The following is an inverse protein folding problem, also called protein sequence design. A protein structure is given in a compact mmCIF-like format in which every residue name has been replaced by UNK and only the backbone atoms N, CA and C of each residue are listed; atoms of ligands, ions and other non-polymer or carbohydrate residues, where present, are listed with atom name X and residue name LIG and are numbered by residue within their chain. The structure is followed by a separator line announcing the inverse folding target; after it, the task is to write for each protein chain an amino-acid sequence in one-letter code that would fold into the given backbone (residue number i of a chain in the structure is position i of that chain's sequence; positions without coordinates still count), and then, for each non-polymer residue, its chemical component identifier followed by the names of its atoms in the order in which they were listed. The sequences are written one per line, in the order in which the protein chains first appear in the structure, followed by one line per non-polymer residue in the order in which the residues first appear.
data_IF_051059009845
#
_entry.id   IF_051059009845
#
_cell.length_a   1.000
_cell.length_b   1.000
_cell.length_c   1.000
_cell.angle_alpha   90.00
_cell.angle_beta   90.00
_cell.angle_gamma   90.00
#
_symmetry.space_group_name_H-M   'P 1'
#
loop_
_entity.id
_entity.type
_entity.pdbx_description
1 polymer ?
#
# COMPACT_ATOMS: atom_id res chain seq x y z
N UNK A 1 48.21 -24.20 27.80
CA UNK A 1 48.83 -22.78 28.17
C UNK A 1 48.03 -22.24 29.48
N UNK A 2 49.34 -22.04 30.03
CA UNK A 2 49.01 -21.30 31.35
C UNK A 2 49.29 -19.66 31.19
N UNK A 3 48.19 -19.31 31.99
CA UNK A 3 47.82 -17.69 32.22
C UNK A 3 48.66 -17.06 33.06
N UNK A 4 48.47 -15.73 32.72
CA UNK A 4 49.16 -14.54 33.23
C UNK A 4 48.23 -14.05 34.61
N UNK A 5 49.43 -13.71 35.64
CA UNK A 5 49.12 -13.38 36.67
C UNK A 5 48.81 -11.86 37.49
N UNK A 6 48.37 -12.07 38.53
CA UNK A 6 47.80 -10.73 39.32
C UNK A 6 49.04 -9.66 39.54
N UNK A 7 50.22 -9.61 38.71
CA UNK A 7 51.27 -8.79 39.14
C UNK A 7 51.82 -7.75 38.17
N UNK A 8 50.95 -7.93 37.09
CA UNK A 8 51.24 -7.26 35.67
C UNK A 8 50.09 -5.83 35.45
N UNK A 9 48.99 -6.06 36.29
CA UNK A 9 47.79 -4.72 36.64
C UNK A 9 48.27 -3.49 37.10
N UNK A 10 49.62 -3.31 38.12
CA UNK A 10 49.83 -1.85 38.78
C UNK A 10 50.80 -0.95 38.42
N UNK A 11 51.07 -0.93 37.31
CA UNK A 11 52.15 -0.31 36.81
C UNK A 11 51.64 1.08 35.91
N UNK A 12 50.63 1.19 35.77
CA UNK A 12 49.81 1.96 34.11
C UNK A 12 49.33 2.81 34.64
N UNK A 13 49.14 3.38 36.67
CA UNK A 13 48.38 4.50 37.28
C UNK A 13 49.62 5.42 38.13
N UNK A 14 49.97 5.77 37.59
CA UNK A 14 50.47 7.07 38.64
C UNK A 14 51.54 8.04 38.10
N UNK A 15 50.88 8.93 37.25
CA UNK A 15 51.30 10.29 37.15
C UNK A 15 49.89 10.87 36.43
N UNK A 16 49.55 12.32 36.90
CA UNK A 16 50.22 13.34 38.02
C UNK A 16 49.37 14.63 37.86
N UNK A 17 48.76 14.69 39.06
CA UNK A 17 48.26 15.91 39.17
C UNK A 17 48.91 17.47 39.81
N UNK A 18 49.01 18.13 38.57
CA UNK A 18 49.27 19.42 38.66
C UNK A 18 47.94 20.79 38.33
N UNK A 19 47.57 20.85 40.00
CA UNK A 19 46.27 22.22 40.32
C UNK A 19 46.70 23.23 40.01
N UNK A 20 45.92 24.19 39.25
CA UNK A 20 45.38 25.41 39.93
C UNK A 20 43.78 26.01 38.79
N UNK A 21 42.89 25.93 39.56
CA UNK A 21 42.63 26.92 40.66
C UNK A 21 42.01 28.02 39.83
N UNK A 22 40.46 28.38 40.24
CA UNK A 22 39.59 29.51 39.86
C UNK A 22 39.27 30.15 38.85
N UNK A 23 37.90 29.79 38.60
CA UNK A 23 37.15 30.74 37.01
C UNK A 23 35.83 29.94 37.14
N UNK A 24 35.08 29.86 38.42
CA UNK A 24 33.57 29.35 38.06
C UNK A 24 32.75 30.41 37.73
N UNK A 25 32.14 30.57 36.81
CA UNK A 25 30.82 31.24 36.50
C UNK A 25 30.62 30.23 34.85
N UNK A 26 30.26 29.41 34.06
CA UNK A 26 29.72 28.05 33.29
C UNK A 26 29.55 27.19 33.32
N UNK A 27 28.63 26.87 34.67
CA UNK A 27 27.30 25.23 34.24
C UNK A 27 26.21 26.31 33.66
N UNK A 28 26.29 24.96 32.70
CA UNK A 28 25.22 25.26 31.72
C UNK A 28 25.76 26.00 29.98
N UNK A 29 25.13 25.21 29.03
CA UNK A 29 25.92 25.60 28.05
C UNK A 29 27.09 24.59 27.21
N UNK A 30 26.77 23.24 26.80
CA UNK A 30 27.08 23.03 25.21
C UNK A 30 26.41 21.26 25.19
N UNK A 31 25.96 20.54 25.60
CA UNK A 31 24.83 19.56 25.30
C UNK A 31 24.00 20.30 23.97
N UNK A 32 24.83 20.85 22.71
CA UNK A 32 24.18 20.68 21.28
C UNK A 32 23.72 19.42 21.53
N UNK A 33 22.40 18.77 21.42
CA UNK A 33 21.83 17.90 20.62
C UNK A 33 21.60 18.49 19.05
N UNK A 34 22.24 17.67 18.41
CA UNK A 34 22.26 18.05 16.82
C UNK A 34 21.07 17.16 16.72
N UNK A 35 19.58 18.19 17.19
CA UNK A 35 18.51 18.04 16.87
C UNK A 35 18.97 18.75 15.24
N UNK A 36 19.15 17.54 14.09
CA UNK A 36 18.50 17.73 12.62
C UNK A 36 17.19 18.13 12.58
N UNK A 37 16.44 19.28 12.92
CA UNK A 37 15.92 19.95 12.92
C UNK A 37 15.21 19.24 11.45
N UNK A 38 14.59 18.39 10.75
CA UNK A 38 14.26 18.01 9.52
C UNK A 38 13.14 18.65 9.47
N UNK A 39 13.37 19.37 7.93
CA UNK A 39 12.48 20.82 7.03
C UNK A 39 10.86 20.10 7.93
N UNK A 40 9.92 20.97 8.41
CA UNK A 40 9.01 20.94 8.54
C UNK A 40 8.18 20.59 7.07
N UNK A 41 7.60 19.17 7.30
CA UNK A 41 6.87 18.79 6.28
C UNK A 41 5.29 19.76 6.10
N UNK A 42 5.50 20.64 4.54
CA UNK A 42 4.37 21.14 4.36
C UNK A 42 3.18 20.33 4.69
N UNK A 43 2.35 20.76 5.47
CA UNK A 43 1.19 19.58 6.02
C UNK A 43 -0.10 20.92 5.35
N UNK A 44 -1.58 20.36 5.03
CA UNK A 44 -2.33 21.56 4.84
C UNK A 44 -2.56 22.45 3.45
N UNK A 45 -1.75 21.81 2.33
CA UNK A 45 -1.62 22.35 0.90
C UNK A 45 -3.29 21.71 0.67
N UNK A 46 -3.72 22.41 -0.34
CA UNK A 46 -4.79 22.21 -1.24
C UNK A 46 -4.07 20.20 -1.57
N UNK A 47 -5.70 19.46 -2.00
CA UNK A 47 -5.54 18.52 -2.61
C UNK A 47 -5.36 18.66 -3.90
N UNK A 48 -4.57 17.58 -4.41
CA UNK A 48 -4.02 17.79 -6.01
C UNK A 48 -4.89 15.95 -6.22
N UNK A 49 -5.50 16.53 -6.97
CA UNK A 49 -5.80 14.85 -7.46
C UNK A 49 -4.82 14.90 -8.70
N UNK A 50 -4.82 13.51 -9.16
CA UNK A 50 -3.48 12.68 -10.43
C UNK A 50 -4.18 13.01 -11.55
N UNK A 51 -3.43 13.61 -12.57
CA UNK A 51 -3.56 13.62 -13.94
C UNK A 51 -4.64 12.39 -14.07
N UNK A 52 -6.09 12.97 -14.72
CA UNK A 52 -6.83 12.20 -15.28
C UNK A 52 -6.70 11.53 -16.86
N UNK A 53 -6.69 10.59 -17.53
CA UNK A 53 -6.73 10.41 -18.82
C UNK A 53 -8.37 9.50 -19.12
N UNK A 54 -8.90 9.79 -20.58
CA UNK A 54 -10.12 9.10 -20.49
C UNK A 54 -10.33 8.83 -21.70
N UNK A 55 -11.29 7.63 -21.74
CA UNK A 55 -11.26 7.14 -22.99
C UNK A 55 -12.09 8.17 -24.41
N UNK A 56 -11.76 8.01 -25.07
CA UNK A 56 -12.20 8.70 -26.21
C UNK A 56 -12.65 7.28 -27.73
N UNK A 57 -14.12 7.40 -27.90
CA UNK A 57 -14.71 7.05 -28.80
C UNK A 57 -14.27 4.97 -28.76
N UNK A 58 -14.37 4.35 -27.11
CA UNK A 58 -14.43 3.40 -26.89
C UNK A 58 -13.17 2.87 -26.26
N UNK A 59 -12.07 3.52 -26.55
CA UNK A 59 -10.58 3.47 -26.21
C UNK A 59 -9.94 4.29 -25.49
N UNK A 60 -9.66 3.56 -24.45
CA UNK A 60 -7.85 4.77 -23.97
C UNK A 60 -6.53 4.15 -24.21
N UNK A 61 -5.66 4.68 -25.03
CA UNK A 61 -4.47 4.43 -25.15
C UNK A 61 -3.91 5.00 -23.87
N UNK A 62 -2.56 4.75 -23.48
CA UNK A 62 -1.91 5.00 -22.43
C UNK A 62 -0.65 4.58 -22.78
N UNK A 63 0.41 5.59 -22.71
CA UNK A 63 2.45 4.80 -22.50
C UNK A 63 2.38 4.98 -21.11
N UNK A 64 2.83 4.25 -20.84
CA UNK A 64 2.91 4.62 -19.06
C UNK A 64 4.46 3.83 -18.61
N UNK A 65 5.00 5.07 -18.09
CA UNK A 65 6.18 4.54 -17.82
C UNK A 65 7.17 3.87 -16.43
N UNK A 66 7.18 2.93 -15.79
CA UNK A 66 7.52 2.61 -14.42
C UNK A 66 9.00 3.06 -14.07
N UNK A 67 9.23 3.95 -13.24
CA UNK A 67 10.89 4.27 -13.19
C UNK A 67 10.68 4.87 -12.29
N UNK A 68 12.29 4.99 -11.50
CA UNK A 68 12.82 5.73 -10.26
C UNK A 68 12.84 7.16 -10.60
N UNK A 69 12.13 7.93 -9.94
CA UNK A 69 12.42 9.38 -10.27
C UNK A 69 12.30 10.38 -9.19
N UNK A 70 12.46 11.72 -9.39
CA UNK A 70 12.53 12.59 -8.26
C UNK A 70 10.99 13.29 -8.41
N UNK A 71 10.22 12.74 -7.22
CA UNK A 71 9.27 13.20 -6.70
C UNK A 71 8.93 13.63 -6.16
N UNK A 72 7.78 14.70 -6.00
CA UNK A 72 7.32 15.44 -4.62
C UNK A 72 6.70 14.47 -3.56
N UNK A 73 6.78 13.96 -2.62
CA UNK A 73 6.23 13.26 -1.82
C UNK A 73 5.84 13.93 -0.55
N UNK A 74 4.91 13.89 0.51
CA UNK A 74 4.82 14.63 1.50
C UNK A 74 5.82 16.43 1.89
N UNK A 75 5.54 17.00 0.40
CA UNK A 75 6.25 18.14 0.23
C UNK A 75 7.29 18.32 0.21
N UNK A 76 8.09 16.76 -0.08
CA UNK A 76 9.68 17.02 -0.30
C UNK A 76 9.90 16.15 -1.15
N UNK A 77 10.80 16.48 -2.29
CA UNK A 77 11.82 15.96 -3.03
C UNK A 77 12.21 14.56 -2.65
N UNK A 78 12.09 13.31 -3.11
CA UNK A 78 12.24 12.10 -2.85
C UNK A 78 12.14 10.78 -4.02
N UNK A 79 13.48 10.50 -3.94
CA UNK A 79 14.07 9.31 -5.37
C UNK A 79 12.48 8.64 -4.85
N UNK A 80 11.72 7.98 -5.36
CA UNK A 80 10.80 6.87 -5.64
C UNK A 80 9.97 6.65 -6.88
N UNK A 81 9.72 5.51 -6.36
CA UNK A 81 9.26 4.62 -8.41
C UNK A 81 7.82 5.55 -8.06
N UNK A 82 7.51 5.71 -9.75
CA UNK A 82 6.40 6.41 -10.47
C UNK A 82 5.83 5.98 -11.13
N UNK A 83 4.53 5.95 -11.54
CA UNK A 83 4.67 5.74 -13.26
C UNK A 83 4.26 7.48 -13.40
N UNK A 84 4.60 7.49 -15.11
CA UNK A 84 5.02 8.96 -15.94
C UNK A 84 5.29 10.00 -14.40
N UNK A 85 6.25 9.77 -13.57
CA UNK A 85 6.58 10.76 -12.41
C UNK A 85 5.61 11.56 -11.99
N UNK A 86 3.95 10.61 -11.88
CA UNK A 86 3.76 10.34 -10.59
C UNK A 86 3.59 9.49 -9.47
N UNK A 87 3.00 9.74 -8.14
CA UNK A 87 2.89 9.01 -6.97
C UNK A 87 1.47 9.42 -6.67
N UNK A 88 0.41 8.76 -7.06
CA UNK A 88 0.27 8.24 -7.52
C UNK A 88 0.55 8.37 -8.96
N UNK A 89 0.28 7.06 -9.87
CA UNK A 89 0.51 7.49 -11.33
C UNK A 89 -1.26 8.46 -11.85
N UNK A 90 -0.97 8.44 -13.38
CA UNK A 90 -2.65 8.84 -13.38
C UNK A 90 -3.74 8.36 -13.27
N UNK A 91 -4.97 8.64 -12.91
CA UNK A 91 -6.10 8.03 -13.08
C UNK A 91 -6.39 7.80 -14.15
N UNK A 92 -6.76 6.25 -14.70
CA UNK A 92 -7.45 6.14 -16.06
C UNK A 92 -9.11 5.90 -15.85
N UNK A 93 -9.66 6.68 -16.91
CA UNK A 93 -11.42 6.88 -17.00
C UNK A 93 -11.58 5.73 -18.15
N UNK A 94 -12.64 5.34 -18.40
CA UNK A 94 -12.98 4.20 -18.93
C UNK A 94 -14.31 3.80 -18.59
N UNK A 95 -15.34 3.70 -19.43
CA UNK A 95 -16.75 3.00 -19.36
C UNK A 95 -16.71 1.40 -19.69
N UNK A 96 -17.55 0.94 -19.45
CA UNK A 96 -17.94 -0.43 -19.69
C UNK A 96 -18.21 -0.32 -21.66
N UNK A 97 -17.44 -1.96 -21.48
CA UNK A 97 -17.69 -1.94 -23.41
C UNK A 97 -16.19 -1.10 -23.98
N UNK A 98 -15.66 -0.04 -23.09
CA UNK A 98 -14.13 0.17 -23.83
C UNK A 98 -12.94 -0.93 -23.41
N UNK A 99 -11.90 -0.63 -24.44
CA UNK A 99 -10.80 -0.97 -24.34
C UNK A 99 -9.83 -0.49 -23.82
N UNK A 100 -9.07 -0.78 -22.75
CA UNK A 100 -8.34 -0.14 -22.52
C UNK A 100 -6.84 -0.65 -23.02
N UNK A 101 -5.96 0.48 -23.98
CA UNK A 101 -4.66 -0.60 -23.93
C UNK A 101 -3.34 0.66 -23.46
N UNK A 102 -2.77 -0.37 -23.12
CA UNK A 102 -1.70 0.23 -22.33
C UNK A 102 -0.05 -0.35 -22.97
N UNK A 103 0.96 0.83 -23.45
CA UNK A 103 2.06 0.57 -23.43
C UNK A 103 3.16 0.90 -22.00
N UNK A 104 3.05 -0.61 -21.48
CA UNK A 104 4.29 -0.14 -20.23
C UNK A 104 5.69 -0.39 -20.24
N UNK A 105 6.52 0.79 -20.27
CA UNK A 105 7.62 0.67 -20.55
C UNK A 105 8.22 0.34 -19.13
N UNK A 106 9.10 -0.73 -18.89
CA UNK A 106 9.91 -0.91 -17.56
C UNK A 106 11.29 -0.42 -17.06
N UNK A 107 11.21 0.91 -16.84
CA UNK A 107 12.54 1.72 -16.30
C UNK A 107 13.08 1.59 -15.05
N UNK A 108 12.47 0.12 -14.53
CA UNK A 108 13.72 -0.06 -13.23
C UNK A 108 14.23 -1.17 -13.53
N UNK A 109 15.19 -1.55 -12.48
CA UNK A 109 16.33 -2.65 -13.14
C UNK A 109 15.94 -3.83 -12.42
N UNK A 110 14.65 -3.86 -12.21
CA UNK A 110 14.33 -5.21 -11.83
C UNK A 110 12.71 -5.84 -12.71
N UNK A 111 12.44 -7.36 -12.82
CA UNK A 111 11.32 -7.36 -13.49
C UNK A 111 10.40 -6.52 -12.95
N UNK A 112 9.20 -6.49 -14.06
CA UNK A 112 7.91 -5.96 -13.50
C UNK A 112 6.67 -6.51 -14.13
N UNK A 113 5.42 -6.37 -13.87
CA UNK A 113 4.23 -6.20 -14.59
C UNK A 113 3.59 -4.99 -14.37
N UNK A 114 2.50 -5.32 -15.39
CA UNK A 114 0.91 -4.62 -14.73
C UNK A 114 -0.22 -5.24 -14.54
N UNK A 115 -1.36 -5.15 -13.47
CA UNK A 115 -2.39 -5.75 -12.86
C UNK A 115 -3.11 -5.06 -12.76
N UNK A 116 -4.64 -4.56 -13.48
CA UNK A 116 -5.95 -4.26 -13.35
C UNK A 116 -6.92 -4.61 -12.41
N UNK A 117 -6.44 -4.36 -11.17
CA UNK A 117 -6.88 -4.86 -9.58
C UNK A 117 -8.30 -4.63 -9.67
N UNK A 118 -8.86 -5.86 -10.00
CA UNK A 118 -10.78 -5.94 -9.88
C UNK A 118 -11.82 -5.83 -11.19
N UNK A 119 -10.38 -5.31 -11.97
CA UNK A 119 -11.21 -5.29 -13.45
C UNK A 119 -11.98 -6.76 -13.87
N UNK A 120 -12.92 -6.69 -14.63
CA UNK A 120 -13.63 -7.73 -15.01
C UNK A 120 -12.72 -8.33 -16.64
N UNK A 121 -11.93 -8.89 -16.52
CA UNK A 121 -11.22 -8.61 -17.85
C UNK A 121 -10.11 -10.01 -17.88
N UNK A 122 -9.82 -10.27 -19.17
CA UNK A 122 -8.96 -11.60 -19.56
C UNK A 122 -7.47 -11.75 -18.40
N UNK A 123 -7.95 -12.75 -18.47
CA UNK A 123 -6.31 -13.38 -17.69
C UNK A 123 -5.12 -13.78 -18.56
N UNK A 124 -5.42 -13.94 -19.51
CA UNK A 124 -4.60 -14.63 -20.20
C UNK A 124 -3.77 -13.49 -21.60
N UNK A 125 -3.11 -14.44 -21.98
CA UNK A 125 -1.99 -13.37 -23.31
C UNK A 125 -1.45 -12.03 -22.83
N UNK A 126 -1.63 -10.51 -23.71
CA UNK A 126 -1.29 -9.80 -23.17
C UNK A 126 -2.45 -8.52 -22.51
N UNK A 127 -3.79 -9.61 -22.00
CA UNK A 127 -4.49 -8.58 -20.92
C UNK A 127 -4.25 -8.86 -19.27
N UNK A 128 -4.86 -8.91 -18.37
CA UNK A 128 -4.34 -9.11 -16.97
C UNK A 128 -3.73 -10.18 -16.57
N UNK A 129 -2.61 -10.92 -17.39
CA UNK A 129 -1.93 -11.91 -16.96
C UNK A 129 -0.91 -12.26 -16.28
N UNK A 130 -1.12 -12.45 -15.37
CA UNK A 130 -0.08 -12.34 -13.71
C UNK A 130 1.44 -13.23 -14.08
N UNK A 131 1.64 -13.82 -15.55
CA UNK A 131 2.77 -14.39 -15.73
C UNK A 131 3.54 -13.66 -17.06
N UNK A 132 2.50 -12.72 -16.98
CA UNK A 132 3.68 -11.57 -17.76
C UNK A 132 5.01 -10.83 -16.79
N UNK A 133 6.71 -11.38 -17.97
CA UNK A 133 7.69 -10.35 -17.27
C UNK A 133 8.10 -9.39 -18.63
N UNK A 134 7.76 -8.48 -17.62
CA UNK A 134 8.96 -6.84 -18.59
C UNK A 134 10.14 -6.88 -18.03
N UNK A 135 11.19 -7.22 -18.22
CA UNK A 135 12.32 -7.45 -17.93
C UNK A 135 12.95 -5.58 -17.87
N UNK A 136 14.16 -5.93 -17.46
CA UNK A 136 14.28 -4.50 -17.12
C UNK A 136 14.65 -3.49 -18.15
N UNK A 137 14.14 -1.94 -18.70
CA UNK A 137 14.60 -1.91 -19.74
C UNK A 137 13.54 -1.79 -21.37
N UNK A 138 12.78 -3.15 -21.09
CA UNK A 138 12.14 -4.01 -22.06
C UNK A 138 10.20 -3.25 -22.00
N UNK A 139 9.75 -3.30 -23.12
CA UNK A 139 8.32 -2.43 -23.05
C UNK A 139 7.09 -3.98 -23.15
N UNK A 140 5.78 -3.96 -22.96
CA UNK A 140 5.00 -4.58 -23.03
C UNK A 140 3.75 -4.43 -23.07
N UNK A 141 2.97 -4.53 -24.19
CA UNK A 141 1.61 -3.91 -24.92
C UNK A 141 0.77 -4.75 -24.17
N UNK A 142 -0.22 -3.90 -23.29
CA UNK A 142 -1.53 -4.50 -22.49
C UNK A 142 -2.16 -4.12 -23.67
N UNK A 143 -3.81 -5.31 -23.64
CA UNK A 143 -4.82 -4.84 -24.33
C UNK A 143 -6.15 -5.62 -23.30
N UNK A 144 -7.02 -4.65 -22.56
CA UNK A 144 -7.89 -4.38 -21.21
C UNK A 144 -9.21 -4.28 -22.12
N UNK A 145 -10.40 -5.85 -22.63
CA UNK A 145 -10.89 -5.24 -23.24
C UNK A 145 -12.54 -5.11 -21.76
N UNK A 146 -13.05 -4.12 -21.50
CA UNK A 146 -14.03 -4.27 -20.50
C UNK A 146 -15.13 -4.87 -21.18
N UNK A 147 -16.09 -5.83 -20.64
CA UNK A 147 -17.53 -5.74 -21.04
C UNK A 147 -18.70 -4.86 -20.97
N UNK A 148 -19.53 -4.88 -21.86
CA UNK A 148 -20.32 -3.82 -21.96
C UNK A 148 -20.88 -4.34 -20.23
N UNK A 149 -20.62 -5.23 -20.08
CA UNK A 149 -22.05 -5.29 -18.87
C UNK A 149 -20.75 -5.21 -17.44
N UNK A 150 -19.28 -4.60 -17.33
CA UNK A 150 -18.56 -4.04 -16.52
C UNK A 150 -19.25 -3.55 -15.40
N UNK A 151 -19.26 -3.96 -14.14
CA UNK A 151 -19.87 -2.81 -13.10
C UNK A 151 -19.26 -1.33 -13.16
N UNK A 152 -19.28 -0.41 -12.84
CA UNK A 152 -19.10 0.93 -12.74
C UNK A 152 -18.47 0.88 -11.19
N UNK A 153 -17.32 1.78 -11.29
CA UNK A 153 -16.77 2.06 -9.47
C UNK A 153 -15.53 2.33 -9.91
N UNK A 154 -15.14 1.95 -8.94
CA UNK A 154 -13.34 2.74 -8.32
C UNK A 154 -12.39 1.50 -8.43
N UNK A 155 -11.28 1.12 -9.04
CA UNK A 155 -10.62 0.24 -9.35
C UNK A 155 -9.06 0.84 -9.29
N UNK A 156 -8.42 -0.05 -9.84
CA UNK A 156 -6.67 0.38 -9.79
C UNK A 156 -5.84 -0.59 -9.96
N UNK A 157 -4.53 0.25 -10.24
CA UNK A 157 -3.39 -0.35 -11.18
C UNK A 157 -2.08 -0.34 -10.37
N UNK A 158 -1.75 -1.69 -10.03
CA UNK A 158 -0.63 -2.05 -9.70
C UNK A 158 0.75 -2.99 -9.89
N UNK A 159 1.66 -3.77 -9.91
CA UNK A 159 3.05 -4.16 -10.14
C UNK A 159 2.36 -5.43 -9.64
N UNK A 160 2.48 -6.81 -10.16
CA UNK A 160 1.76 -8.15 -9.96
C UNK A 160 2.73 -9.36 -10.05
N UNK A 161 4.33 -9.19 -10.25
CA UNK A 161 5.32 -9.97 -10.21
C UNK A 161 5.89 -10.57 -9.74
N UNK A 162 6.13 -11.71 -9.33
CA UNK A 162 6.05 -12.74 -8.41
C UNK A 162 7.49 -12.18 -7.47
N UNK A 163 7.63 -11.86 -6.10
CA UNK A 163 9.31 -11.42 -5.36
C UNK A 163 8.90 -10.07 -5.50
N UNK A 164 8.64 -8.81 -6.05
CA UNK A 164 8.11 -8.20 -6.38
C UNK A 164 7.75 -6.74 -5.60
N UNK A 165 6.59 -7.58 -5.78
CA UNK A 165 5.04 -6.63 -5.51
C UNK A 165 5.23 -5.85 -4.83
N UNK A 166 5.37 -6.19 -3.55
CA UNK A 166 5.64 -5.28 -2.33
C UNK A 166 6.72 -3.91 -2.19
N UNK A 167 7.67 -4.62 -2.70
CA UNK A 167 8.86 -2.83 -2.95
C UNK A 167 8.29 -2.45 -3.99
N UNK A 168 7.60 -2.58 -5.17
CA UNK A 168 7.44 -1.98 -5.94
C UNK A 168 6.41 -0.78 -5.79
N UNK A 169 5.30 -1.78 -5.16
CA UNK A 169 3.85 -0.45 -4.52
C UNK A 169 4.50 -0.01 -3.34
N UNK A 170 4.48 -0.25 -2.42
CA UNK A 170 5.48 0.47 -1.64
C UNK A 170 6.14 1.73 -1.47
N UNK A 171 7.43 1.13 -3.23
CA UNK A 171 8.03 2.14 -3.69
C UNK A 171 7.14 3.14 -4.65
N UNK A 172 6.13 3.62 -4.47
CA UNK A 172 4.92 4.15 -5.42
C UNK A 172 4.20 3.62 -6.68
N UNK A 173 4.82 2.77 -6.80
CA UNK A 173 3.73 1.99 -8.50
C UNK A 173 2.58 1.40 -7.51
N UNK A 174 0.93 2.90 -8.22
CA UNK A 174 0.04 2.24 -8.07
C UNK A 174 -1.03 3.41 -8.75
N UNK A 175 -1.85 3.17 -9.34
CA UNK A 175 -2.46 4.77 -9.90
C UNK A 175 -4.10 4.03 -9.61
N UNK A 176 -5.02 5.20 -10.26
CA UNK A 176 -6.18 4.53 -9.97
C UNK A 176 -7.22 4.21 -11.27
N UNK A 177 -8.33 3.71 -11.34
CA UNK A 177 -8.93 3.37 -12.50
C UNK A 177 -10.58 3.40 -12.10
N UNK A 178 -11.11 4.68 -13.31
CA UNK A 178 -12.65 4.38 -12.56
C UNK A 178 -12.82 3.79 -13.94
N UNK A 179 -14.32 3.50 -13.15
CA UNK A 179 -15.44 3.02 -14.51
C UNK A 179 -16.42 3.65 -14.72
N UNK A 180 -16.98 4.64 -15.45
CA UNK A 180 -17.99 5.60 -15.14
C UNK A 180 -18.98 4.53 -15.43
N UNK A 181 -20.36 5.19 -14.36
CA UNK A 181 -21.86 5.17 -14.12
C UNK A 181 -22.25 5.48 -15.57
N UNK A 182 -22.78 4.40 -15.99
CA UNK A 182 -24.24 4.53 -17.13
C UNK A 182 -25.00 5.87 -17.03
N UNK A 183 -25.42 6.12 -15.84
CA UNK A 183 -26.26 7.32 -15.39
C UNK A 183 -25.50 7.90 -14.15
N UNK A 184 -25.21 8.90 -14.14
CA UNK A 184 -24.91 9.95 -13.65
C UNK A 184 -24.61 9.76 -11.89
N UNK A 185 -24.25 9.84 -11.05
CA UNK A 185 -24.75 9.70 -9.55
C UNK A 185 -24.93 11.60 -9.08
N UNK A 186 -25.89 12.01 -8.46
CA UNK A 186 -25.75 13.11 -7.74
C UNK A 186 -24.54 13.45 -7.39
N UNK A 187 -24.05 14.41 -7.81
CA UNK A 187 -22.67 14.93 -6.86
C UNK A 187 -22.06 16.26 -7.55
N UNK A 188 -22.02 17.03 -6.93
CA UNK A 188 -21.61 18.49 -7.55
C UNK A 188 -19.87 18.30 -7.89
N UNK A 189 -18.93 17.38 -7.29
CA UNK A 189 -17.72 16.97 -7.21
C UNK A 189 -17.69 15.67 -7.27
N UNK A 190 -16.65 15.22 -7.95
CA UNK A 190 -15.87 13.68 -7.50
C UNK A 190 -15.04 13.80 -7.02
N UNK A 191 -14.05 13.21 -5.99
CA UNK A 191 -12.35 13.33 -5.38
C UNK A 191 -12.35 12.05 -6.00
N UNK A 192 -10.77 11.42 -6.45
CA UNK A 192 -10.27 10.38 -6.16
C UNK A 192 -9.27 10.44 -5.06
N UNK A 193 -9.28 9.58 -4.30
CA UNK A 193 -8.82 9.45 -3.13
C UNK A 193 -7.78 8.45 -3.00
N UNK A 194 -6.17 8.26 -3.71
CA UNK A 194 -5.64 7.31 -3.43
C UNK A 194 -4.96 7.14 -1.70
N UNK A 195 -5.18 6.49 -1.07
CA UNK A 195 -4.47 6.42 0.31
C UNK A 195 -3.22 5.01 0.48
N UNK A 196 -2.14 5.76 0.59
CA UNK A 196 -1.05 4.86 0.47
C UNK A 196 0.15 5.35 2.12
N UNK A 197 0.98 4.51 2.27
CA UNK A 197 1.99 4.85 3.26
C UNK A 197 3.32 4.47 2.62
N UNK A 198 4.29 4.84 2.97
CA UNK A 198 5.71 5.01 2.86
C UNK A 198 6.37 5.31 4.19
N UNK A 199 7.96 5.07 3.97
CA UNK A 199 9.15 4.88 5.22
C UNK A 199 10.22 5.89 3.90
N UNK A 200 10.50 7.09 4.78
CA UNK A 200 11.78 7.87 3.75
C UNK A 200 13.10 8.34 5.26
N UNK A 201 14.50 7.51 4.55
CA UNK A 201 15.07 8.20 5.64
C UNK A 201 15.34 9.36 5.41
N UNK A 202 16.75 9.52 6.11
CA UNK A 202 17.20 11.24 6.69
C UNK A 202 17.22 11.94 5.24
N UNK A 203 17.76 10.97 3.96
CA UNK A 203 18.17 11.10 2.71
C UNK A 203 17.15 11.16 1.75
N UNK A 204 15.89 10.70 2.10
CA UNK A 204 15.09 11.01 1.19
C UNK A 204 14.35 9.95 0.57
N UNK A 205 15.43 8.76 0.90
CA UNK A 205 15.19 7.23 -0.15
C UNK A 205 14.38 6.27 0.98
N UNK A 206 13.65 5.72 -0.06
CA UNK A 206 13.03 4.22 0.54
C UNK A 206 14.52 3.14 0.84
N UNK A 207 14.20 2.94 2.21
CA UNK A 207 14.84 1.79 3.06
C UNK A 207 14.22 0.68 2.22
N UNK A 208 15.47 -0.55 2.88
CA UNK A 208 14.97 -1.75 2.58
C UNK A 208 13.89 -2.41 3.46
N UNK A 209 13.20 -3.65 2.97
CA UNK A 209 12.00 -4.32 3.98
C UNK A 209 13.06 -5.03 4.80
N UNK A 210 12.34 -4.71 6.30
CA UNK A 210 13.28 -5.49 7.70
C UNK A 210 12.57 -6.83 7.22
N UNK A 211 13.04 -7.78 7.93
CA UNK A 211 12.76 -9.22 8.34
C UNK A 211 11.55 -9.30 8.89
N UNK A 212 11.15 -8.23 9.86
CA UNK A 212 9.81 -8.39 10.78
C UNK A 212 8.83 -7.21 9.80
N UNK A 213 9.08 -6.78 8.95
CA UNK A 213 8.06 -5.94 7.63
C UNK A 213 7.63 -7.45 6.68
N UNK A 214 8.81 -7.67 6.20
CA UNK A 214 8.50 -9.14 5.21
C UNK A 214 7.73 -10.06 5.90
N UNK A 215 7.71 -10.39 7.34
CA UNK A 215 6.85 -11.52 8.23
C UNK A 215 5.77 -10.95 8.70
N UNK A 216 5.57 -9.82 8.93
CA UNK A 216 4.19 -9.04 9.78
C UNK A 216 3.29 -8.28 8.83
N UNK A 217 3.77 -8.37 7.32
CA UNK A 217 3.53 -6.97 6.88
C UNK A 217 3.88 -5.89 6.73
N UNK A 218 4.56 -4.58 5.63
CA UNK A 218 4.61 -3.94 5.62
C UNK A 218 4.03 -2.45 5.89
N UNK A 219 3.97 -1.50 6.70
CA UNK A 219 3.07 -0.74 7.11
C UNK A 219 4.12 0.84 6.67
N UNK A 220 3.93 1.63 6.32
CA UNK A 220 4.87 3.19 6.78
C UNK A 220 4.64 4.16 7.23
N UNK A 221 5.63 4.84 7.93
CA UNK A 221 5.58 6.17 8.83
C UNK A 221 4.92 6.97 8.45
N UNK A 222 5.26 7.42 7.06
CA UNK A 222 3.77 8.69 6.40
C UNK A 222 2.22 8.24 5.70
N UNK A 223 1.81 8.33 5.82
CA UNK A 223 0.57 8.43 5.39
C UNK A 223 -0.21 9.25 4.50
N UNK A 224 0.05 9.29 3.27
CA UNK A 224 -0.49 9.74 2.54
C UNK A 224 -1.82 9.83 1.80
N UNK A 225 -2.46 11.20 1.19
CA UNK A 225 -3.72 10.82 0.47
C UNK A 225 -3.09 12.03 -1.23
N UNK A 226 -3.46 11.08 -2.45
CA UNK A 226 -1.95 11.27 -3.32
C UNK A 226 -0.91 11.83 -3.41
N UNK A 227 -0.26 10.95 -2.15
CA UNK A 227 1.18 11.24 -2.45
C UNK A 227 1.28 12.68 -1.22
N UNK A 228 0.42 13.71 -0.91
CA UNK A 228 0.55 14.82 0.39
C UNK A 228 0.31 14.11 1.69
N UNK A 229 0.75 14.53 2.05
CA UNK A 229 0.75 15.23 3.97
C UNK A 229 -0.41 15.78 3.93
N UNK A 230 -1.60 14.99 4.68
CA UNK A 230 -2.97 15.63 5.48
C UNK A 230 -2.99 17.15 4.37
N UNK A 231 -3.12 17.12 3.35
CA UNK A 231 -4.21 18.07 2.28
C UNK A 231 -5.25 18.34 3.25
N UNK A 232 -5.61 19.94 2.15
CA UNK A 232 -6.46 20.40 2.76
C UNK A 232 -7.97 20.41 1.47
N UNK A 233 -9.07 19.73 1.82
CA UNK A 233 -10.38 19.77 0.90
C UNK A 233 -11.42 20.57 1.35
N UNK A 234 -12.17 21.29 0.35
CA UNK A 234 -12.79 22.57 0.60
C UNK A 234 -14.34 21.94 0.44
N UNK A 235 -15.46 22.28 0.66
CA UNK A 235 -16.82 22.18 0.42
C UNK A 235 -17.95 23.24 0.94
N UNK A 236 -19.08 23.43 0.76
CA UNK A 236 -20.05 23.54 1.08
C UNK A 236 -21.01 23.30 2.00
N UNK A 237 -21.94 23.82 3.11
CA UNK A 237 -22.80 23.23 3.88
C UNK A 237 -23.61 22.48 2.73
N UNK A 238 -24.35 21.20 2.89
CA UNK A 238 -25.75 20.84 2.20
C UNK A 238 -24.72 19.97 0.91
N UNK A 239 -23.65 20.70 0.45
CA UNK A 239 -23.17 20.00 -0.69
C UNK A 239 -22.41 18.89 -0.63
N UNK A 240 -22.76 17.97 -1.88
CA UNK A 240 -22.30 16.12 -1.79
C UNK A 240 -21.58 15.84 -2.61
N UNK A 241 -20.24 15.73 -2.36
CA UNK A 241 -19.45 15.10 -2.77
C UNK A 241 -18.92 13.71 -3.13
N UNK A 242 -18.79 13.06 -4.28
CA UNK A 242 -18.40 11.72 -4.47
C UNK A 242 -17.14 11.03 -4.25
N UNK A 243 -16.20 10.58 -3.46
CA UNK A 243 -15.20 10.17 -3.12
C UNK A 243 -15.06 9.00 -3.68
N UNK A 244 -14.49 8.40 -4.18
CA UNK A 244 -13.77 7.06 -4.58
C UNK A 244 -12.18 6.96 -3.87
N UNK A 245 -12.19 6.40 -2.89
CA UNK A 245 -11.24 5.94 -2.08
C UNK A 245 -10.46 4.58 -2.51
N UNK A 246 -8.95 4.35 -2.70
CA UNK A 246 -8.19 3.21 -3.20
C UNK A 246 -7.40 3.32 -1.53
N UNK A 247 -7.54 1.87 -1.26
CA UNK A 247 -6.60 1.81 0.05
C UNK A 247 -5.43 1.34 -0.69
N UNK A 248 -4.12 1.60 -1.64
CA UNK A 248 -3.14 1.61 -1.95
C UNK A 248 -1.87 1.18 -0.75
N UNK A 249 -1.98 1.06 0.53
CA UNK A 249 -1.28 0.19 0.79
C UNK A 249 -0.79 -0.71 1.36
N UNK A 250 0.59 -0.95 1.15
CA UNK A 250 0.80 -2.99 1.09
C UNK A 250 0.33 -3.63 1.86
N UNK A 251 0.39 -3.26 3.42
CA UNK A 251 -0.15 -3.84 4.84
C UNK A 251 -1.10 -3.24 5.37
N UNK A 252 -1.14 -2.08 5.70
CA UNK A 252 -2.18 -1.06 6.16
C UNK A 252 -3.28 -1.11 6.18
N UNK A 253 -4.29 -1.71 7.51
CA UNK A 253 -6.04 -1.40 7.02
C UNK A 253 -6.30 -0.07 7.31
N UNK A 254 -7.12 0.60 6.58
CA UNK A 254 -7.66 1.99 7.11
C UNK A 254 -9.20 1.81 7.43
N UNK A 255 -9.32 2.10 8.75
CA UNK A 255 -10.40 2.77 9.36
C UNK A 255 -11.12 4.13 9.94
N UNK A 256 -11.63 4.34 8.42
CA UNK A 256 -11.70 5.63 7.68
C UNK A 256 -12.88 6.06 8.80
N UNK A 257 -12.78 7.72 9.16
CA UNK A 257 -14.00 8.44 9.82
C UNK A 257 -14.12 9.77 9.67
N UNK A 258 -15.11 10.59 9.26
CA UNK A 258 -14.94 12.00 8.88
C UNK A 258 -15.84 12.80 9.87
N UNK A 259 -15.80 12.30 11.03
CA UNK A 259 -16.73 13.04 12.16
C UNK A 259 -17.17 14.18 12.13
N UNK A 260 -18.44 14.84 12.08
CA UNK A 260 -19.17 15.94 12.04
C UNK A 260 -19.80 16.17 10.30
N UNK A 261 -19.37 15.14 9.60
CA UNK A 261 -19.91 14.67 8.65
C UNK A 261 -20.90 13.50 7.98
N UNK A 262 -21.65 14.19 6.97
CA UNK A 262 -22.37 13.30 6.53
C UNK A 262 -22.14 12.30 6.04
N UNK A 263 -21.90 10.61 5.66
CA UNK A 263 -21.51 9.42 4.40
C UNK A 263 -22.28 8.68 4.80
N UNK A 264 -22.90 8.35 2.92
CA UNK A 264 -23.18 7.83 2.98
C UNK A 264 -22.55 6.69 2.06
N UNK A 265 -22.59 5.29 2.33
CA UNK A 265 -21.63 4.12 1.41
C UNK A 265 -22.27 3.54 0.01
N UNK A 266 -21.92 4.03 -0.87
CA UNK A 266 -22.15 3.38 -2.71
C UNK A 266 -21.61 1.83 -2.57
N UNK A 267 -20.89 1.61 -2.55
CA UNK A 267 -20.36 0.08 -2.46
C UNK A 267 -18.77 0.50 -2.00
N UNK A 268 -18.41 -1.29 -2.01
CA UNK A 268 -16.64 -1.47 -1.75
C UNK A 268 -16.48 -2.42 -2.70
N UNK A 269 -15.53 -1.92 -2.85
CA UNK A 269 -14.65 -2.86 -4.36
C UNK A 269 -15.82 -2.67 -5.84
N UNK A 270 -15.92 -3.85 -6.61
CA UNK A 270 -16.91 -3.82 -7.76
C UNK A 270 -18.17 -4.08 -6.86
N UNK A 271 -18.29 -4.14 -5.71
CA UNK A 271 -19.81 -4.51 -4.82
C UNK A 271 -20.72 -3.44 -4.87
N UNK A 272 -21.18 -3.08 -5.46
CA UNK A 272 -22.49 -1.48 -4.96
C UNK A 272 -23.50 -2.29 -4.17
N UNK A 273 -23.86 -1.74 -3.74
CA UNK A 273 -25.56 -1.55 -2.94
C UNK A 273 -26.34 -1.00 -3.64
N UNK A 274 -27.96 -2.12 -3.78
CA UNK A 274 -29.07 -1.23 -3.87
C UNK A 274 -29.41 -0.06 -3.87
N UNK A 275 -29.05 0.47 -2.59
CA UNK A 275 -29.26 1.43 -2.25
C UNK A 275 -28.13 2.28 -1.17
N UNK A 276 -27.54 3.02 -1.41
CA UNK A 276 -27.04 4.11 -0.57
C UNK A 276 -27.41 3.97 0.87
N UNK A 277 -26.16 3.86 1.58
CA UNK A 277 -26.28 3.48 3.62
C UNK A 277 -25.72 4.40 4.25
N UNK A 278 -25.96 4.91 5.16
CA UNK A 278 -25.53 5.85 5.94
C UNK A 278 -24.54 5.17 6.66
N UNK A 279 -23.14 5.95 7.18
CA UNK A 279 -22.32 4.81 8.11
C UNK A 279 -21.50 5.84 8.48
N UNK A 280 -20.94 5.51 10.07
CA UNK A 280 -20.59 6.37 10.40
C UNK A 280 -18.68 5.86 10.12
N UNK A 281 -18.36 4.96 9.94
CA UNK A 281 -17.06 4.09 9.60
C UNK A 281 -16.84 3.52 8.18
N UNK A 282 -15.76 3.59 7.66
CA UNK A 282 -15.54 2.59 5.99
C UNK A 282 -14.31 2.01 7.00
N UNK A 283 -14.40 0.59 6.71
CA UNK A 283 -12.84 -0.32 6.85
C UNK A 283 -12.48 -1.13 5.48
N UNK A 284 -10.96 -0.56 5.23
CA UNK A 284 -10.71 -0.91 3.82
C UNK A 284 -9.40 -1.72 4.23
N UNK A 285 -9.80 -2.94 4.24
CA UNK A 285 -8.27 -3.19 4.06
C UNK A 285 -7.41 -3.39 2.49
N UNK A 286 -5.77 -3.68 2.67
CA UNK A 286 -4.93 -3.58 1.69
C UNK A 286 -5.76 -3.96 -0.04
N UNK A 287 -5.57 -3.01 -0.59
CA UNK A 287 -6.45 -3.34 -1.88
C UNK A 287 -7.71 -2.96 -2.17
N UNK A 288 -8.77 -2.72 -1.04
CA UNK A 288 -9.80 -2.65 -0.68
C UNK A 288 -10.14 -0.94 -1.89
N UNK A 289 -11.31 -0.54 -2.15
CA UNK A 289 -11.72 0.71 -2.23
C UNK A 289 -13.13 0.80 -1.99
N UNK A 290 -13.63 2.08 -1.85
CA UNK A 290 -14.98 2.73 -1.32
C UNK A 290 -15.10 3.56 -2.33
N UNK A 291 -16.84 3.72 -2.16
CA UNK A 291 -17.67 4.62 -3.49
C UNK A 291 -18.39 5.26 -2.68
N UNK A 292 -18.35 6.23 -2.19
CA UNK A 292 -18.55 7.19 -0.55
C UNK A 292 -19.00 8.67 -0.74
N UNK A 293 -20.59 8.88 -0.66
CA UNK A 293 -20.87 10.18 -0.39
C UNK A 293 -20.72 10.98 0.50
N UNK A 294 -20.03 12.35 0.41
CA UNK A 294 -19.91 13.11 1.49
C UNK A 294 -21.17 14.15 1.77
N UNK A 295 -21.71 14.81 2.27
CA UNK A 295 -22.74 15.95 2.36
C UNK A 295 -22.08 16.59 3.85
N UNK A 296 -21.07 17.58 2.90
CA UNK A 296 -20.64 18.71 3.96
C UNK A 296 -21.99 19.28 4.87
N UNK A 297 -21.39 19.23 6.17
CA UNK A 297 -22.19 20.16 7.31
C UNK A 297 -20.93 21.33 7.74
N UNK A 298 -21.86 22.48 7.84
CA UNK A 298 -20.43 23.30 8.55
C UNK A 298 -20.06 23.52 9.25
N UNK A 299 -18.51 23.73 9.31
CA UNK A 299 -17.40 23.48 10.36
C UNK A 299 -16.13 23.02 9.64
N UNK A 300 -15.16 22.36 10.67
CA UNK A 300 -13.87 21.35 9.71
C UNK A 300 -13.56 20.46 10.70
N UNK A 301 -13.59 19.38 9.37
CA UNK A 301 -13.55 18.36 9.99
C UNK A 301 -12.28 17.45 9.91
N UNK A 302 -11.94 16.31 10.20
CA UNK A 302 -10.78 15.66 9.80
C UNK A 302 -10.86 14.46 9.35
N UNK A 303 -10.49 13.97 8.25
CA UNK A 303 -10.53 12.48 8.07
C UNK A 303 -9.44 11.36 8.18
N UNK A 304 -9.72 10.95 9.15
CA UNK A 304 -8.94 9.73 9.77
C UNK A 304 -8.88 8.31 9.34
N UNK A 305 -7.82 7.73 9.98
CA UNK A 305 -7.58 6.26 9.72
C UNK A 305 -7.66 6.08 11.10
N UNK A 306 -8.39 5.81 12.03
CA UNK A 306 -8.12 4.71 13.66
C UNK A 306 -7.11 2.98 13.65
N UNK A 307 -6.70 2.95 14.74
CA UNK A 307 -6.30 2.18 14.92
C UNK A 307 -6.96 0.48 14.60
N UNK A 308 -6.17 -0.05 14.14
CA UNK A 308 -6.83 -1.37 13.40
C UNK A 308 -6.07 -3.12 13.90
N UNK A 309 -6.82 -3.51 14.78
CA UNK A 309 -6.16 -5.15 14.97
C UNK A 309 -6.22 -5.91 13.84
N UNK A 310 -5.24 -6.01 13.52
CA UNK A 310 -5.05 -7.19 12.54
C UNK A 310 -4.56 -8.72 12.38
N UNK A 311 -4.42 -8.57 13.72
CA UNK A 311 -3.72 -10.07 14.59
C UNK A 311 -2.32 -10.12 14.43
N UNK A 312 -1.53 -10.34 15.56
CA UNK A 312 0.02 -10.89 15.33
C UNK A 312 0.33 -12.26 14.87
N UNK A 313 0.97 -12.38 13.86
CA UNK A 313 1.49 -13.89 13.67
C UNK A 313 2.37 -14.29 14.48
N UNK A 314 1.99 -14.72 15.25
CA UNK A 314 3.34 -15.03 16.44
C UNK A 314 2.93 -15.41 18.34
N UNK A 315 2.04 -16.49 18.33
CA UNK A 315 1.80 -17.38 19.23
C UNK A 315 3.27 -18.07 19.58
N UNK A 316 4.24 -17.48 19.80
CA UNK A 316 5.57 -18.05 20.55
C UNK A 316 6.47 -17.01 20.90
N UNK A 317 6.56 -16.63 22.47
CA UNK A 317 7.62 -16.41 23.17
C UNK A 317 8.71 -15.21 22.59
N UNK A 318 8.17 -13.82 22.32
CA UNK A 318 8.98 -13.22 22.72
C UNK A 318 7.84 -11.82 23.25
N UNK A 319 7.54 -11.60 24.73
CA UNK A 319 6.99 -10.37 24.99
C UNK A 319 7.51 -9.13 24.68
N UNK A 320 6.94 -8.46 24.28
CA UNK A 320 7.54 -7.09 23.94
C UNK A 320 7.00 -6.66 22.64
N UNK A 321 5.86 -5.60 22.37
CA UNK A 321 5.91 -4.42 21.39
C UNK A 321 4.35 -4.87 20.56
N UNK A 322 3.04 -4.64 21.39
CA UNK A 322 2.07 -3.84 20.09
C UNK A 322 2.64 -3.14 19.65
N UNK A 323 3.33 -2.93 17.83
CA UNK A 323 3.24 -1.94 17.92
C UNK A 323 1.99 -1.00 17.59
N UNK A 324 1.25 -1.04 18.73
CA UNK A 324 0.50 -0.11 18.72
C UNK A 324 1.05 1.55 18.75
N UNK A 325 1.24 1.77 17.24
CA UNK A 325 1.42 3.20 17.26
C UNK A 325 -0.56 3.92 18.17
N UNK A 326 -0.02 4.02 19.39
CA UNK A 326 -1.00 5.17 19.60
C UNK A 326 -1.13 6.12 18.67
N UNK A 327 -1.85 6.23 18.12
CA UNK A 327 -3.09 7.49 17.58
C UNK A 327 -3.18 7.37 16.72
N UNK A 328 -4.43 7.42 16.36
CA UNK A 328 -5.60 8.49 15.31
C UNK A 328 -4.88 8.97 13.86
N UNK A 329 -4.69 8.26 12.62
CA UNK A 329 -3.83 9.02 11.83
C UNK A 329 -4.81 10.02 10.94
N UNK A 330 -4.20 10.99 11.36
CA UNK A 330 -4.96 12.58 10.25
C UNK A 330 -4.55 12.32 8.82
N UNK A 331 -5.74 11.90 7.66
CA UNK A 331 -5.31 11.68 6.60
C UNK A 331 -5.45 12.99 5.65
N UNK A 332 -6.76 13.92 5.96
CA UNK A 332 -6.76 14.88 5.65
C UNK A 332 -7.88 15.99 6.24
N UNK A 333 -7.93 17.58 6.00
CA UNK A 333 -8.40 18.41 6.40
C UNK A 333 -9.90 18.06 5.54
N UNK A 334 -10.72 18.47 6.79
CA UNK A 334 -12.03 19.11 5.10
C UNK A 334 -13.11 20.34 5.80
N UNK A 335 -12.90 21.12 5.18
CA UNK A 335 -13.08 22.76 5.35
C UNK A 335 -14.85 23.22 5.11
N UNK A 336 -15.96 23.05 5.41
CA UNK A 336 -17.09 22.89 4.96
C UNK A 336 -17.84 24.90 5.54
N UNK A 337 -17.36 25.76 4.49
CA UNK A 337 -17.98 27.20 4.65
C UNK A 337 -18.62 27.61 3.26
N UNK A 338 -19.25 28.64 3.71
CA UNK A 338 -19.93 29.44 2.66
C UNK A 338 -21.41 29.13 2.98
N UNK A 339 -22.22 29.17 1.69
CA UNK A 339 -23.94 29.33 1.73
C UNK A 339 -23.86 28.13 1.44
N UNK A 340 -25.23 28.00 2.06
CA UNK A 340 -26.10 26.41 1.96
C UNK A 340 -26.24 26.06 0.93
N UNK A 341 -26.08 24.55 0.36
CA UNK A 341 -26.60 24.32 -1.19
C UNK A 341 -28.15 23.76 -0.33
N UNK A 342 -29.19 24.08 -0.62
CA UNK A 342 -30.72 23.53 -0.39
C UNK A 342 -31.06 22.44 -1.16
N UNK A 343 -30.84 21.80 -2.21
CA UNK A 343 -31.16 20.55 -3.32
C UNK A 343 -30.00 20.01 -3.50
N UNK A 344 -30.53 19.11 -3.33
CA UNK A 344 -29.21 17.89 -3.77
C UNK A 344 -30.67 16.51 -4.41
N UNK A 345 -30.05 16.46 -5.20
CA UNK A 345 -30.94 15.30 -6.21
C UNK A 345 -31.17 14.11 -5.09
N UNK A 346 -31.73 13.02 -5.25
CA UNK A 346 -32.27 11.93 -4.68
C UNK A 346 -30.87 10.79 -5.45
N UNK A 347 -30.23 9.63 -4.40
CA UNK A 347 -29.75 8.87 -5.23
C UNK A 347 -30.34 7.86 -5.67
N UNK A 348 -29.86 7.96 -6.96
CA UNK A 348 -30.97 6.54 -7.84
C UNK A 348 -30.72 5.10 -7.04
N UNK A 349 -31.36 4.75 -7.16
CA UNK A 349 -31.26 2.72 -6.82
C UNK A 349 -30.46 2.45 -8.11
N UNK A 350 -29.69 1.58 -7.16
CA UNK A 350 -28.86 1.16 -8.19
C UNK A 350 -29.33 -0.72 -8.44
N UNK A 351 -28.78 -0.92 -9.70
CA UNK A 351 -28.63 -2.43 -9.93
C UNK A 351 -28.65 -3.25 -8.87
N UNK A 352 -29.48 -4.44 -8.61
CA UNK A 352 -29.18 -5.76 -7.54
C UNK A 352 -28.51 -6.80 -7.48
N UNK A 353 -26.93 -6.78 -7.12
CA UNK A 353 -26.42 -7.51 -8.04
C UNK A 353 -26.67 -9.11 -7.37
N UNK A 354 -26.27 -10.43 -8.48
CA UNK A 354 -26.42 -11.44 -8.45
C UNK A 354 -26.08 -12.04 -7.01
N UNK A 355 -27.09 -12.55 -6.72
CA UNK A 355 -27.23 -13.34 -5.12
C UNK A 355 -26.46 -14.76 -5.35
N UNK A 356 -25.07 -15.03 -5.07
CA UNK A 356 -24.37 -15.92 -5.33
C UNK A 356 -24.83 -17.09 -4.31
N UNK A 357 -25.15 -16.79 -3.46
CA UNK A 357 -25.58 -18.15 -1.92
C UNK A 357 -27.20 -18.71 -2.83
N UNK A 358 -28.20 -19.12 -3.95
CA UNK A 358 -28.95 -19.35 -4.41
C UNK A 358 -28.78 -19.71 -5.99
N UNK A 359 -26.89 -19.16 -6.44
CA UNK A 359 -26.66 -20.26 -7.27
C UNK A 359 -26.50 -21.36 -7.70
N UNK A 360 -26.64 -22.07 -8.66
CA UNK A 360 -26.36 -23.44 -8.77
C UNK A 360 -24.69 -23.40 -9.29
N UNK A 361 -23.84 -24.40 -8.11
CA UNK A 361 -22.66 -24.53 -8.06
C UNK A 361 -22.52 -25.45 -9.66
N UNK A 362 -21.27 -24.84 -10.65
CA UNK A 362 -20.74 -25.21 -11.40
C UNK A 362 -20.14 -26.28 -11.12
N UNK A 363 -18.97 -25.31 -10.77
CA UNK A 363 -17.68 -26.63 -10.45
C UNK A 363 -17.34 -26.49 -8.84
N UNK A 364 -16.44 -27.54 -8.19
CA UNK A 364 -15.89 -27.59 -6.98
C UNK A 364 -14.30 -27.92 -7.25
N UNK A 365 -13.65 -27.14 -6.88
CA UNK A 365 -12.10 -27.71 -6.48
C UNK A 365 -11.61 -27.55 -4.84
N UNK A 366 -10.97 -28.62 -4.86
CA UNK A 366 -9.87 -28.23 -3.53
C UNK A 366 -8.89 -28.10 -3.34
N UNK A 367 -8.35 -26.80 -2.76
CA UNK A 367 -7.29 -26.17 -2.87
C UNK A 367 -6.64 -26.54 -1.23
N UNK A 368 -5.11 -27.22 -1.13
CA UNK A 368 -4.63 -27.78 -0.20
C UNK A 368 -3.17 -26.57 -0.38
N UNK A 369 -3.62 -26.50 1.20
CA UNK A 369 -1.94 -25.55 1.57
C UNK A 369 -1.33 -26.12 2.15
N UNK A 370 -0.05 -26.94 2.24
CA UNK A 370 0.05 -28.22 3.16
C UNK A 370 1.88 -27.26 3.17
N UNK A 371 2.08 -26.88 4.63
CA UNK A 371 3.33 -26.64 5.33
C UNK A 371 3.95 -27.78 5.69
N UNK A 372 4.77 -28.38 5.09
CA UNK A 372 5.59 -30.03 5.17
C UNK A 372 6.19 -29.22 6.53
N UNK A 373 5.61 -30.20 7.81
CA UNK A 373 6.77 -30.28 8.98
C UNK A 373 7.81 -30.68 8.65
N UNK A 374 9.23 -29.52 8.50
CA UNK A 374 10.24 -30.16 8.26
C UNK A 374 10.69 -31.04 9.41
N UNK A 375 10.84 -32.29 9.33
CA UNK A 375 11.14 -33.13 10.12
C UNK A 375 12.91 -33.51 10.47
N UNK A 376 13.08 -32.41 11.12
CA UNK A 376 14.80 -32.56 11.75
C UNK A 376 15.00 -32.16 13.49
N UNK A 377 14.19 -33.48 14.45
CA UNK A 377 14.48 -33.83 14.55
C UNK A 377 14.79 -35.46 15.24
N UNK A 378 15.94 -35.26 14.48
CA UNK A 378 16.89 -36.67 14.30
C UNK A 378 17.44 -36.51 15.93
N UNK A 379 17.29 -37.50 16.88
CA UNK A 379 17.65 -37.69 17.99
C UNK A 379 18.89 -37.64 17.68
N UNK A 380 19.77 -37.04 19.02
CA UNK A 380 21.03 -36.87 19.19
C UNK A 380 21.24 -38.38 20.22
N UNK A 381 21.55 -39.97 19.46
CA UNK A 381 22.32 -41.05 20.08
C UNK A 381 23.56 -41.61 19.24
N UNK A 382 24.10 -41.27 19.47
CA UNK A 382 25.91 -42.17 19.91
C UNK A 382 26.76 -41.96 18.66
N UNK A 383 27.74 -41.06 19.09
CA UNK A 383 29.41 -41.73 18.67
C UNK A 383 29.53 -42.63 17.66
N UNK A 384 30.34 -42.33 17.00
CA UNK A 384 31.24 -43.00 15.76
C UNK A 384 32.01 -41.77 14.79
N UNK A 385 33.65 -42.26 15.28
CA UNK A 385 34.52 -41.32 14.39
C UNK A 385 34.80 -41.79 12.96
N UNK A 386 35.59 -40.61 12.31
CA UNK A 386 36.67 -40.63 11.09
C UNK A 386 36.16 -40.23 10.01
N UNK A 387 36.70 -39.28 9.29
CA UNK A 387 37.26 -39.43 8.03
C UNK A 387 36.87 -38.01 7.14
N UNK A 388 38.03 -37.23 6.75
CA UNK A 388 37.94 -36.55 5.52
C UNK A 388 37.25 -35.49 5.56
N UNK A 389 37.81 -34.06 5.30
CA UNK A 389 37.48 -32.68 4.35
C UNK A 389 37.65 -32.99 2.93
N UNK A 390 36.40 -32.58 2.11
CA UNK A 390 36.51 -31.94 1.40
C UNK A 390 35.64 -30.87 0.80
N UNK A 391 36.19 -30.02 0.01
CA UNK A 391 34.85 -28.81 0.21
C UNK A 391 33.58 -29.04 -0.89
N UNK A 392 32.61 -28.04 -0.65
CA UNK A 392 31.38 -28.34 -1.44
C UNK A 392 30.29 -27.19 -1.12
N UNK A 393 30.44 -25.87 -0.82
CA UNK A 393 29.68 -25.07 0.06
C UNK A 393 28.50 -24.95 -0.82
N UNK A 394 27.14 -25.89 -1.08
CA UNK A 394 25.94 -25.73 -1.73
C UNK A 394 25.43 -25.65 -0.38
N UNK A 395 25.16 -24.46 -0.42
CA UNK A 395 24.06 -24.04 0.83
C UNK A 395 22.42 -24.38 0.59
N UNK A 396 22.30 -26.21 0.66
CA UNK A 396 20.84 -26.27 0.47
C UNK A 396 20.16 -25.63 1.83
N UNK A 397 19.63 -24.76 1.84
CA UNK A 397 18.51 -24.58 2.61
C UNK A 397 17.06 -25.73 2.34
N UNK A 398 17.13 -26.47 3.25
CA UNK A 398 16.29 -27.72 3.46
C UNK A 398 15.01 -26.88 3.97
N UNK A 399 14.46 -26.22 3.06
CA UNK A 399 12.85 -25.63 3.06
C UNK A 399 11.81 -26.78 3.07
N UNK A 400 11.16 -27.12 3.94
CA UNK A 400 9.71 -27.78 3.97
C UNK A 400 9.62 -27.01 3.08
N UNK A 401 9.08 -28.47 1.95
CA UNK A 401 8.59 -27.59 0.40
C UNK A 401 6.60 -27.23 1.15
N UNK A 402 6.16 -26.45 0.80
CA UNK A 402 5.09 -25.95 0.50
C UNK A 402 4.31 -26.44 -0.38
N UNK A 403 3.77 -27.56 -0.09
CA UNK A 403 3.02 -28.32 -1.22
C UNK A 403 1.62 -28.07 -1.46
N UNK A 404 1.14 -26.98 -2.40
CA UNK A 404 -0.05 -26.56 -2.88
C UNK A 404 -0.61 -27.92 -3.87
N UNK A 405 -1.93 -28.22 -3.68
CA UNK A 405 -2.04 -28.99 -4.70
C UNK A 405 -3.97 -27.93 -5.17
N UNK A 406 -4.04 -28.64 -5.99
CA UNK A 406 -5.48 -28.02 -6.71
C UNK A 406 -5.95 -29.60 -7.04
N UNK A 407 -7.16 -30.21 -6.52
CA UNK A 407 -7.60 -31.74 -6.65
C UNK A 407 -6.72 -32.69 -6.38
N UNK A 408 -5.65 -32.34 -5.47
CA UNK A 408 -5.06 -33.31 -5.32
C UNK A 408 -3.38 -33.74 -6.41
N UNK A 409 -3.70 -32.80 -7.30
CA UNK A 409 -2.87 -32.24 -8.39
C UNK A 409 -1.48 -31.48 -7.57
N UNK A 410 -0.15 -31.28 -7.30
CA UNK A 410 0.55 -30.35 -7.15
C UNK A 410 0.50 -29.08 -8.27
N UNK A 411 0.43 -28.27 -7.61
CA UNK A 411 0.67 -26.62 -8.42
C UNK A 411 1.95 -26.89 -9.14
N UNK A 412 1.79 -26.52 -10.56
CA UNK A 412 3.33 -26.22 -11.29
C UNK A 412 2.83 -24.90 -11.95
N UNK A 413 3.42 -24.33 -11.26
CA UNK A 413 3.56 -22.49 -12.25
C UNK A 413 4.04 -22.84 -13.46
N UNK A 414 4.56 -23.59 -13.96
CA UNK A 414 5.15 -23.75 -15.30
C UNK A 414 4.00 -24.23 -17.03
N UNK A 415 3.01 -24.72 -16.34
CA UNK A 415 1.74 -25.19 -16.97
C UNK A 415 0.95 -24.10 -17.28
N UNK A 416 1.51 -23.03 -17.14
CA UNK A 416 0.31 -21.90 -17.29
C UNK A 416 0.47 -21.44 -18.90
#
# INVERSE_FOLDING_TARGET
MPGLSRRSALILGGVGIAATAVGGTGFFVNQRNSSTTSPAIPSGSDLVEPPELRSVSGTLTVDLESSPQQVTIAGRDVRALSYNGGVPGPTLRVRAGDTLSVSLRNGLADPSNLHVHGLHVSPENNSDNMFVTVAAGDSFDYQYELPANHPPGVYWYHPHHHGFVADQVFGGLYGAIIVEDPDPIPASRERVLVISDITLDSAGTIPAATAMEKMSGREGDLVLVNGQLTPSMTSRPGERERWRIVNACVSRYLRLRLDGQQLSLLGIDSGRFEAAHDVDEVVLAPGNRADLLVTGTAGTSVLRTHTYDRGMSGGMMMGGGSSAGADDVALASFIVTGDDVTTVAAIPGQPVPRDLRTATVTARRELIFAMGMGGDMGGDTGSGMGGNMDGGMGGGVGGGMMSATINGQVFDATRV
#
